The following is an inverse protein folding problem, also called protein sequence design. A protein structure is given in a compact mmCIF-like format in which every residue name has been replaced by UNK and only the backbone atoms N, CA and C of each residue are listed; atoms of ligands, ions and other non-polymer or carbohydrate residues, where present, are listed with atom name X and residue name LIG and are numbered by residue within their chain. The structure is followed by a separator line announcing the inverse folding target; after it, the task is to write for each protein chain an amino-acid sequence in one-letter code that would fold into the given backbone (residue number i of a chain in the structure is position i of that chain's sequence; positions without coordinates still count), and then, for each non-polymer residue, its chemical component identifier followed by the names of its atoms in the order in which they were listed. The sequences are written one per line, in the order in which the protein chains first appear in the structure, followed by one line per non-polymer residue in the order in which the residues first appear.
data_IF_433791469484
#
_entry.id   IF_433791469484
#
_cell.length_a   1.000
_cell.length_b   1.000
_cell.length_c   1.000
_cell.angle_alpha   90.00
_cell.angle_beta   90.00
_cell.angle_gamma   90.00
#
_symmetry.space_group_name_H-M   'P 1'
#
loop_
_entity.id
_entity.type
_entity.pdbx_description
1 polymer ?
#
# COMPACT_ATOMS: atom_id res chain seq x y z
N UNK A 1 22.00 28.18 24.41
CA UNK A 1 21.10 27.34 24.61
C UNK A 1 20.19 26.80 23.72
N UNK A 2 20.92 24.74 23.80
CA UNK A 2 19.84 24.01 23.41
C UNK A 2 19.26 23.96 22.11
N UNK A 3 19.51 23.87 20.70
CA UNK A 3 19.86 22.47 20.40
C UNK A 3 18.67 21.82 19.76
N UNK A 4 19.01 21.34 18.40
CA UNK A 4 17.81 21.61 18.12
C UNK A 4 18.19 21.00 16.51
N UNK A 5 19.25 19.78 16.26
CA UNK A 5 19.83 19.09 15.45
C UNK A 5 18.87 17.85 14.84
N UNK A 6 17.73 19.01 13.62
CA UNK A 6 17.00 18.39 12.93
C UNK A 6 18.06 16.67 12.17
N UNK A 7 18.34 15.98 12.82
CA UNK A 7 18.62 14.34 12.32
C UNK A 7 17.32 13.87 11.34
N UNK A 8 17.60 14.20 9.92
CA UNK A 8 16.73 13.63 9.15
C UNK A 8 17.51 11.98 9.20
N UNK A 9 16.32 11.32 10.08
CA UNK A 9 16.04 10.30 9.92
C UNK A 9 16.09 9.62 8.68
N UNK A 10 16.89 9.49 8.40
CA UNK A 10 17.40 8.67 6.81
C UNK A 10 16.14 7.53 6.94
N UNK A 11 15.10 7.51 5.81
CA UNK A 11 13.83 6.53 5.46
C UNK A 11 14.68 5.11 5.21
N UNK A 12 14.85 4.53 6.51
CA UNK A 12 15.03 3.07 6.06
C UNK A 12 13.97 2.62 5.64
N UNK A 13 13.97 2.01 4.49
CA UNK A 13 13.10 1.28 3.70
C UNK A 13 13.43 -0.50 3.54
N UNK A 14 12.88 -1.29 4.42
CA UNK A 14 13.23 -2.61 4.05
C UNK A 14 12.40 -3.42 3.06
N UNK A 15 12.52 -3.83 2.21
CA UNK A 15 11.85 -4.32 1.25
C UNK A 15 10.57 -5.60 2.17
N UNK A 16 9.34 -5.43 2.18
CA UNK A 16 9.22 -6.62 3.57
C UNK A 16 8.14 -7.86 2.73
N UNK A 17 8.56 -7.47 1.47
CA UNK A 17 7.77 -8.40 0.09
C UNK A 17 6.71 -8.14 -0.86
N UNK A 18 6.74 -8.96 -1.93
CA UNK A 18 6.18 -9.14 -2.81
C UNK A 18 4.53 -9.83 -2.72
N UNK A 19 3.29 -9.31 -3.00
CA UNK A 19 1.90 -9.74 -3.17
C UNK A 19 1.02 -9.39 -4.33
N UNK A 20 0.99 -10.49 -5.12
CA UNK A 20 0.33 -10.43 -6.45
C UNK A 20 1.23 -9.35 -6.92
N UNK A 21 2.28 -9.56 -7.13
CA UNK A 21 3.24 -8.30 -8.00
C UNK A 21 3.01 -6.63 -7.49
N UNK A 22 2.63 -6.61 -6.57
CA UNK A 22 2.44 -4.88 -5.69
C UNK A 22 3.93 -5.44 -5.08
N UNK A 23 5.01 -4.27 -4.69
CA UNK A 23 5.36 -4.18 -3.65
C UNK A 23 5.67 -3.66 -2.85
N UNK A 24 6.12 -4.37 -1.22
CA UNK A 24 5.90 -3.75 0.33
C UNK A 24 7.27 -3.54 0.80
N UNK A 25 7.18 -2.68 1.92
CA UNK A 25 8.52 -2.12 2.19
C UNK A 25 7.67 -1.80 3.33
N UNK A 26 8.34 -1.87 4.99
CA UNK A 26 8.40 -1.50 6.17
C UNK A 26 9.40 -0.32 6.15
N UNK A 27 8.73 0.88 6.36
CA UNK A 27 9.07 2.42 6.31
C UNK A 27 9.58 2.47 7.54
N UNK A 28 10.06 3.39 8.25
CA UNK A 28 10.09 4.71 9.38
C UNK A 28 9.71 5.75 9.14
N UNK A 29 8.54 6.58 10.08
CA UNK A 29 8.28 7.88 9.74
C UNK A 29 8.33 8.83 11.08
N UNK A 30 7.76 9.50 11.25
CA UNK A 30 8.10 10.58 12.44
C UNK A 30 7.40 9.97 13.52
N UNK A 31 5.88 9.31 13.10
CA UNK A 31 4.89 8.55 13.87
C UNK A 31 5.20 7.28 14.25
N UNK A 32 6.42 6.69 13.55
CA UNK A 32 6.34 5.50 14.27
C UNK A 32 6.50 4.41 12.71
N UNK A 33 6.83 3.42 12.29
CA UNK A 33 6.69 2.23 11.62
C UNK A 33 5.32 2.56 10.82
N UNK A 34 5.77 2.41 9.47
CA UNK A 34 4.22 2.14 8.51
C UNK A 34 4.79 0.85 7.26
N UNK A 35 4.03 1.10 6.70
CA UNK A 35 3.54 0.28 5.17
C UNK A 35 3.60 1.19 4.29
N UNK A 36 4.60 0.62 3.28
CA UNK A 36 4.99 1.58 1.90
C UNK A 36 4.11 0.32 1.15
N UNK A 37 3.08 0.46 0.18
CA UNK A 37 2.42 -0.12 -0.49
C UNK A 37 2.57 0.26 -2.50
N UNK A 38 3.48 -0.21 -3.44
CA UNK A 38 3.23 0.01 -4.01
C UNK A 38 2.37 -0.73 -5.06
N UNK A 39 1.57 -0.18 -6.13
CA UNK A 39 1.04 -0.77 -6.94
C UNK A 39 1.70 -1.16 -8.40
N UNK A 40 2.17 -2.54 -8.47
CA UNK A 40 2.25 -2.40 -9.57
C UNK A 40 1.42 -2.90 -11.19
N UNK A 41 1.80 -2.66 -12.19
CA UNK A 41 0.69 -2.78 -13.27
C UNK A 41 0.53 -4.34 -13.76
N UNK A 42 -0.27 -4.90 -13.77
CA UNK A 42 -0.64 -6.66 -14.25
C UNK A 42 -1.22 -6.73 -15.53
N UNK A 43 0.61 -6.40 -16.34
CA UNK A 43 0.25 -6.49 -17.90
C UNK A 43 1.72 -6.52 -18.64
N UNK A 44 2.07 -6.82 -19.34
CA UNK A 44 2.82 -6.31 -20.54
C UNK A 44 2.79 -4.83 -21.38
N UNK A 45 3.62 -3.93 -21.52
CA UNK A 45 3.12 -2.86 -22.22
C UNK A 45 1.83 -3.17 -23.10
N UNK A 46 2.17 -3.66 -24.59
CA UNK A 46 1.33 -4.56 -25.15
C UNK A 46 -0.17 -4.85 -24.71
N UNK A 47 0.14 -5.24 -23.85
CA UNK A 47 -1.42 -5.67 -23.38
C UNK A 47 -2.39 -4.83 -22.54
N UNK A 48 -1.61 -3.76 -22.30
CA UNK A 48 -2.35 -2.66 -21.57
C UNK A 48 -2.86 -1.49 -22.67
N UNK A 49 -2.23 -1.84 -24.01
CA UNK A 49 -2.18 -0.82 -24.65
C UNK A 49 -3.29 -1.41 -25.49
N UNK A 50 -3.66 -2.93 -25.72
CA UNK A 50 -4.33 -3.62 -26.53
C UNK A 50 -5.95 -3.60 -25.64
N UNK A 51 -5.74 -3.77 -24.25
CA UNK A 51 -6.80 -3.37 -23.42
C UNK A 51 -7.50 -2.16 -23.41
N UNK A 52 -6.53 -1.23 -23.21
CA UNK A 52 -7.39 0.24 -23.76
C UNK A 52 -7.96 0.54 -24.75
N UNK A 53 -7.93 -0.09 -25.74
CA UNK A 53 -8.40 -0.09 -27.12
C UNK A 53 -9.62 -0.72 -26.73
N UNK A 54 -9.28 -1.74 -26.33
CA UNK A 54 -10.75 -2.94 -25.90
C UNK A 54 -11.75 -2.96 -25.04
N UNK A 55 -11.23 -1.81 -24.15
CA UNK A 55 -11.93 -1.36 -23.02
C UNK A 55 -13.53 -0.36 -23.42
N UNK A 56 -13.34 0.32 -24.42
CA UNK A 56 -15.05 0.89 -25.15
C UNK A 56 -15.70 -0.34 -25.52
N UNK A 57 -15.29 -1.50 -26.46
CA UNK A 57 -15.91 -2.28 -26.71
C UNK A 57 -16.13 -3.80 -25.83
N UNK A 58 -15.83 -3.85 -24.71
CA UNK A 58 -16.06 -5.01 -23.81
C UNK A 58 -16.14 -3.99 -21.93
N UNK A 59 -17.61 -3.84 -21.91
CA UNK A 59 -18.29 -3.35 -20.60
C UNK A 59 -17.72 -3.98 -19.46
N UNK A 60 -17.09 -4.83 -19.44
CA UNK A 60 -16.46 -6.34 -18.56
C UNK A 60 -14.96 -6.84 -18.47
N UNK A 61 -14.55 -6.24 -18.88
CA UNK A 61 -12.72 -6.37 -18.40
C UNK A 61 -12.36 -5.90 -17.82
N UNK A 62 -12.76 -6.80 -16.48
CA UNK A 62 -12.27 -6.44 -14.98
C UNK A 62 -10.63 -6.79 -14.68
N UNK A 63 -9.08 -5.93 -15.65
CA UNK A 63 -8.35 -6.39 -15.45
C UNK A 63 -8.02 -4.65 -14.48
N UNK A 64 -8.17 -4.26 -13.61
CA UNK A 64 -8.25 -3.41 -12.84
C UNK A 64 -7.03 -2.48 -12.28
N UNK A 65 -6.64 -1.63 -13.61
CA UNK A 65 -5.32 -0.91 -13.19
C UNK A 65 -4.92 -0.32 -11.90
N UNK A 66 -3.78 -0.28 -11.85
CA UNK A 66 -2.76 -0.56 -10.59
C UNK A 66 -3.08 1.21 -10.00
N UNK A 67 -3.76 2.05 -10.92
CA UNK A 67 -4.12 3.70 -10.47
C UNK A 67 -5.57 2.95 -9.53
N UNK A 68 -6.43 2.23 -10.27
CA UNK A 68 -7.90 2.26 -9.53
C UNK A 68 -8.00 1.21 -8.16
N UNK A 69 -6.75 0.21 -8.50
CA UNK A 69 -7.07 -0.83 -7.45
C UNK A 69 -6.19 0.25 -6.03
N UNK A 70 -5.68 0.90 -6.55
CA UNK A 70 -5.28 2.15 -5.34
C UNK A 70 -6.41 2.81 -4.63
N UNK A 71 -7.05 3.04 -5.70
CA UNK A 71 -8.55 4.12 -5.44
C UNK A 71 -9.58 3.11 -4.87
N UNK A 72 -9.68 1.93 -5.12
CA UNK A 72 -10.77 1.35 -4.39
C UNK A 72 -10.15 0.84 -3.13
N UNK A 73 -8.80 0.54 -3.15
CA UNK A 73 -8.67 0.20 -1.61
C UNK A 73 -8.35 1.07 -0.63
N UNK A 74 -8.20 2.06 -1.07
CA UNK A 74 -8.74 3.29 0.06
C UNK A 74 -9.85 3.52 0.42
N UNK A 75 -10.78 3.21 -0.39
CA UNK A 75 -12.10 3.70 -0.12
C UNK A 75 -12.88 2.59 0.46
N UNK A 76 -12.43 1.41 0.50
CA UNK A 76 -12.61 0.15 1.22
C UNK A 76 -12.29 0.55 2.57
N UNK A 77 -10.89 0.88 2.65
CA UNK A 77 -10.08 1.02 4.24
C UNK A 77 -10.56 2.17 4.79
N UNK A 78 -11.23 3.01 4.20
CA UNK A 78 -12.26 4.17 5.24
C UNK A 78 -13.68 3.31 5.17
N UNK A 79 -13.96 2.82 4.31
CA UNK A 79 -15.58 2.38 4.82
C UNK A 79 -15.48 1.40 5.79
N UNK A 80 -14.56 0.70 5.72
CA UNK A 80 -14.05 -0.71 7.15
C UNK A 80 -14.38 0.34 8.05
N UNK A 81 -13.38 1.48 8.02
CA UNK A 81 -12.88 1.92 9.47
C UNK A 81 -14.27 2.78 9.77
N UNK A 82 -15.00 3.63 8.96
CA UNK A 82 -16.39 3.81 9.38
C UNK A 82 -17.26 2.71 10.37
N UNK A 83 -16.90 1.82 9.57
CA UNK A 83 -17.76 0.22 10.27
C UNK A 83 -16.96 -0.12 11.45
N UNK A 84 -15.89 0.76 11.90
CA UNK A 84 -15.76 0.15 13.40
C UNK A 84 -14.77 -1.22 13.15
N UNK A 85 -14.27 -1.72 12.04
CA UNK A 85 -13.45 -2.58 11.75
C UNK A 85 -12.13 -2.22 11.91
N UNK A 86 -11.54 -3.39 12.32
CA UNK A 86 -9.98 -2.89 12.98
C UNK A 86 -9.12 -3.13 11.57
N UNK A 87 -9.18 -2.29 10.90
CA UNK A 87 -8.00 -2.36 9.59
C UNK A 87 -6.85 -0.75 10.12
N UNK A 88 -6.15 -0.57 9.16
CA UNK A 88 -4.28 0.06 9.06
C UNK A 88 -5.27 1.37 8.88
N UNK A 89 -4.54 2.59 9.53
CA UNK A 89 -4.71 3.71 8.94
C UNK A 89 -4.18 3.91 7.55
N UNK A 90 -4.88 4.90 6.68
CA UNK A 90 -4.33 5.62 5.25
C UNK A 90 -3.41 7.09 5.95
N UNK A 91 -2.39 6.56 6.15
CA UNK A 91 -1.39 7.69 6.00
C UNK A 91 -0.76 8.52 5.11
N UNK A 92 -1.49 7.84 3.84
CA UNK A 92 -0.95 8.66 2.70
C UNK A 92 -0.68 10.36 1.98
N UNK A 93 -1.98 10.89 3.42
CA UNK A 93 -1.80 12.45 3.16
C UNK A 93 -0.85 12.75 3.75
N UNK A 94 -0.67 12.39 4.75
CA UNK A 94 -0.11 12.23 6.29
C UNK A 94 2.04 12.02 5.72
N UNK A 95 1.71 11.67 4.72
CA UNK A 95 3.40 11.61 3.96
C UNK A 95 3.32 11.51 2.93
N UNK A 96 3.36 12.75 2.18
CA UNK A 96 2.79 13.59 0.55
C UNK A 96 4.36 13.00 -0.23
N UNK A 97 5.89 12.68 0.49
CA UNK A 97 6.97 12.45 0.39
C UNK A 97 7.43 10.84 -0.01
N UNK A 98 6.47 10.11 0.49
CA UNK A 98 6.55 8.78 0.70
C UNK A 98 5.22 8.43 -0.46
N UNK A 99 4.73 9.10 -0.20
CA UNK A 99 3.40 8.66 -1.10
C UNK A 99 3.73 8.88 -2.73
N UNK A 100 2.51 8.54 -3.61
CA UNK A 100 2.83 8.50 -4.98
C UNK A 100 1.19 8.10 -5.63
N UNK A 101 0.87 8.61 -7.13
CA UNK A 101 -0.12 7.78 -7.95
C UNK A 101 -0.14 6.37 -7.39
N UNK A 102 0.63 5.63 -7.69
CA UNK A 102 0.60 4.61 -7.50
C UNK A 102 1.25 3.43 -6.20
N UNK A 103 1.35 4.62 -4.75
CA UNK A 103 2.10 3.92 -3.46
C UNK A 103 1.21 4.88 -2.75
N UNK A 104 0.72 3.67 -1.74
CA UNK A 104 -0.02 4.18 -0.37
C UNK A 104 0.79 3.75 1.07
N UNK A 105 0.39 4.72 1.68
CA UNK A 105 1.14 4.73 3.09
C UNK A 105 -0.05 4.20 4.15
N UNK A 106 0.53 2.93 4.99
CA UNK A 106 -0.37 2.52 5.92
C UNK A 106 0.08 2.24 6.83
N UNK A 107 -0.52 2.54 8.08
CA UNK A 107 -0.21 1.95 9.65
C UNK A 107 0.51 0.56 9.43
N UNK A 108 1.53 0.84 10.24
CA UNK A 108 2.05 -0.86 10.57
C UNK A 108 1.34 -1.20 11.97
N UNK A 109 0.71 -2.77 11.42
CA UNK A 109 0.16 -3.15 12.41
C UNK A 109 0.61 -4.02 13.01
N UNK A 110 1.00 -4.02 14.53
CA UNK A 110 2.06 -5.09 15.31
C UNK A 110 1.43 -6.47 15.62
N UNK A 111 2.05 -7.51 15.32
CA UNK A 111 1.26 -8.40 16.26
C UNK A 111 2.15 -9.70 15.30
N UNK A 112 1.56 -11.05 15.04
CA UNK A 112 1.84 -12.20 14.43
C UNK A 112 0.90 -12.49 13.32
N UNK A 113 1.29 -12.76 11.85
CA UNK A 113 0.34 -13.42 11.71
C UNK A 113 -0.47 -14.24 12.02
N UNK A 114 -1.56 -15.28 11.52
CA UNK A 114 -2.50 -16.18 12.35
C UNK A 114 -1.85 -17.80 12.40
N UNK A 115 -1.49 -17.10 10.49
CA UNK A 115 -0.65 -18.24 10.20
C UNK A 115 0.77 -18.72 11.23
N UNK A 116 1.26 -18.01 11.20
CA UNK A 116 2.44 -18.14 12.43
C UNK A 116 2.14 -18.42 14.23
N UNK A 117 1.15 -17.63 14.34
CA UNK A 117 1.01 -18.02 15.55
C UNK A 117 0.02 -19.17 15.69
N UNK A 118 -0.45 -19.98 14.49
CA UNK A 118 -0.94 -21.48 14.78
C UNK A 118 -0.04 -22.42 14.59
N UNK A 119 0.70 -22.28 13.52
CA UNK A 119 1.90 -23.30 13.55
C UNK A 119 2.93 -23.25 15.02
N UNK A 120 2.95 -22.26 15.88
CA UNK A 120 4.00 -22.80 17.18
C UNK A 120 3.08 -23.23 17.96
N UNK A 121 1.99 -23.67 17.73
CA UNK A 121 0.58 -24.75 18.85
C UNK A 121 0.79 -25.93 18.56
N UNK A 122 1.37 -26.46 17.92
CA UNK A 122 1.63 -28.13 17.97
C UNK A 122 2.79 -28.70 18.27
#
# INVERSE_FOLDING_TARGET
MTGGGGRRRALLAREAGRLSGNRIWRVETPRGPAVQKYYAEKGGLLRNLWRGAWSGILRGATGSRAAERWRVEGEMLALWREAGVDVPRDLTAEFPGLAGERVRILEWIGGRPLTEALAGGA
#
